data_IF_965826786175
#
_entry.id   IF_965826786175
#
_cell.length_a   1.000
_cell.length_b   1.000
_cell.length_c   1.000
_cell.angle_alpha   90.00
_cell.angle_beta   90.00
_cell.angle_gamma   90.00
#
_symmetry.space_group_name_H-M   'P 1'
#
loop_
_entity.id
_entity.type
_entity.pdbx_description
1 polymer ?
#
# COMPACT_ATOMS: atom_id res chain seq x y z
N UNK A 1 21.38 -20.64 11.42
CA UNK A 1 21.47 -19.34 10.89
C UNK A 1 21.04 -18.01 11.73
N UNK A 2 21.90 -17.18 12.19
CA UNK A 2 21.28 -16.09 13.12
C UNK A 2 20.68 -14.79 11.83
N UNK A 3 19.40 -15.18 12.01
CA UNK A 3 18.78 -14.37 11.03
C UNK A 3 19.22 -12.49 10.84
N UNK A 4 19.35 -11.84 11.97
CA UNK A 4 20.02 -10.48 12.03
C UNK A 4 21.43 -10.44 10.94
N UNK A 5 21.95 -11.45 11.28
CA UNK A 5 23.74 -11.48 10.79
C UNK A 5 23.52 -11.57 9.09
N UNK A 6 22.50 -12.73 8.70
CA UNK A 6 21.97 -12.87 7.03
C UNK A 6 21.58 -11.31 6.57
N UNK A 7 20.31 -10.65 7.56
CA UNK A 7 19.93 -9.21 6.58
C UNK A 7 21.25 -8.43 6.81
N UNK A 8 22.37 -8.45 8.06
CA UNK A 8 23.06 -7.38 7.90
C UNK A 8 24.35 -7.62 6.57
N UNK A 9 24.23 -8.24 6.12
CA UNK A 9 24.98 -9.04 5.33
C UNK A 9 24.62 -8.82 4.02
N UNK A 10 23.10 -8.29 4.08
CA UNK A 10 22.42 -7.56 2.47
C UNK A 10 23.12 -6.42 2.33
N UNK A 11 23.39 -5.54 3.10
CA UNK A 11 23.69 -4.02 2.81
C UNK A 11 22.55 -3.29 1.83
N UNK A 12 21.47 -3.14 2.90
CA UNK A 12 20.31 -2.42 2.29
C UNK A 12 21.01 -0.99 1.82
N UNK A 13 20.55 -0.30 1.17
CA UNK A 13 20.85 1.27 1.51
C UNK A 13 19.14 1.73 1.98
N UNK A 14 19.21 2.99 2.88
CA UNK A 14 18.27 3.50 2.93
C UNK A 14 17.03 3.39 2.31
N UNK A 15 15.73 3.10 2.46
CA UNK A 15 14.29 3.09 0.96
C UNK A 15 14.45 1.59 0.53
N UNK A 16 15.24 0.80 0.29
CA UNK A 16 15.41 -0.04 -0.70
C UNK A 16 15.00 -1.26 0.45
N UNK A 17 13.85 -1.68 -1.08
CA UNK A 17 13.36 -3.11 -0.57
C UNK A 17 14.09 -4.25 -1.48
N UNK A 18 14.34 -5.02 -1.07
CA UNK A 18 14.82 -6.63 -1.80
C UNK A 18 13.92 -7.56 -1.59
N UNK A 19 13.57 -8.62 -2.10
CA UNK A 19 12.44 -9.88 -2.53
C UNK A 19 13.78 -11.03 -2.59
N UNK A 20 13.66 -11.78 -2.18
CA UNK A 20 14.86 -13.03 -2.05
C UNK A 20 13.74 -14.49 -1.23
N UNK A 21 14.63 -15.60 -1.55
CA UNK A 21 14.36 -16.71 -1.52
C UNK A 21 14.69 -16.95 0.32
N UNK A 22 13.51 -17.36 0.92
CA UNK A 22 13.17 -17.44 2.32
C UNK A 22 14.30 -18.25 3.26
N UNK A 23 15.20 -17.42 3.60
CA UNK A 23 16.54 -17.93 4.38
C UNK A 23 16.31 -19.17 5.54
N UNK A 24 14.96 -19.22 5.83
CA UNK A 24 14.57 -20.42 7.06
C UNK A 24 13.83 -21.98 6.04
N UNK A 25 12.40 -21.36 5.58
CA UNK A 25 11.88 -22.08 4.52
C UNK A 25 12.17 -22.68 3.39
N UNK A 26 13.10 -22.26 2.61
CA UNK A 26 13.92 -22.09 1.16
C UNK A 26 12.71 -21.92 0.32
N UNK A 27 11.89 -21.08 0.44
CA UNK A 27 10.41 -20.94 -0.57
C UNK A 27 11.20 -20.01 -1.73
N UNK A 28 11.40 -19.78 -2.42
CA UNK A 28 11.28 -19.43 -3.82
C UNK A 28 10.57 -17.75 -3.51
N UNK A 29 11.75 -17.21 -3.50
CA UNK A 29 11.03 -15.20 -3.64
C UNK A 29 10.07 -14.69 -2.86
N UNK A 30 10.09 -15.16 -1.59
CA UNK A 30 8.79 -15.46 -0.96
C UNK A 30 9.18 -14.39 0.62
N UNK A 31 10.82 -13.96 1.03
CA UNK A 31 10.75 -13.68 1.74
C UNK A 31 11.35 -11.77 0.91
N UNK A 32 10.90 -10.65 2.02
CA UNK A 32 11.13 -9.15 1.52
C UNK A 32 11.73 -8.58 3.38
N UNK A 33 12.83 -7.69 2.39
CA UNK A 33 13.71 -7.36 3.37
C UNK A 33 13.80 -5.53 3.08
N UNK A 34 12.97 -5.15 4.01
CA UNK A 34 13.32 -3.34 3.53
C UNK A 34 13.88 -2.94 4.80
N UNK A 35 14.69 -2.01 4.42
CA UNK A 35 15.40 -0.43 5.05
C UNK A 35 15.12 0.54 5.02
N UNK A 36 14.24 0.39 6.10
CA UNK A 36 12.78 1.96 6.65
C UNK A 36 13.54 2.57 7.48
N UNK A 37 14.07 3.98 6.70
CA UNK A 37 14.84 5.15 7.38
C UNK A 37 14.93 4.62 9.05
N UNK A 38 16.14 4.14 9.45
CA UNK A 38 16.29 3.93 11.12
C UNK A 38 15.18 2.17 11.34
N UNK A 39 15.07 1.53 10.54
CA UNK A 39 14.65 0.33 11.20
C UNK A 39 14.76 -0.74 9.71
N UNK A 40 15.24 -2.03 9.87
CA UNK A 40 15.25 -2.95 8.34
C UNK A 40 14.03 -3.49 9.15
N UNK A 41 13.25 -3.88 8.55
CA UNK A 41 11.81 -4.96 8.47
C UNK A 41 12.11 -6.20 7.62
N UNK A 42 11.69 -7.44 7.90
CA UNK A 42 12.17 -8.32 7.36
C UNK A 42 10.30 -9.07 7.56
N UNK A 43 10.05 -9.90 6.37
CA UNK A 43 8.65 -10.97 6.16
C UNK A 43 8.80 -11.81 5.29
N UNK A 44 8.53 -13.27 5.54
CA UNK A 44 8.23 -14.09 4.34
C UNK A 44 6.96 -14.52 4.21
N UNK A 45 6.47 -14.26 3.13
CA UNK A 45 5.00 -14.28 2.86
C UNK A 45 4.35 -15.56 2.32
N UNK A 46 5.18 -16.81 3.14
CA UNK A 46 4.81 -18.51 2.91
C UNK A 46 3.70 -18.35 4.18
N UNK A 47 2.40 -18.67 4.39
CA UNK A 47 1.42 -19.23 5.12
C UNK A 47 1.96 -19.67 6.37
N UNK A 48 2.80 -20.99 5.91
CA UNK A 48 3.76 -22.36 7.11
C UNK A 48 5.03 -21.15 7.20
N UNK A 49 5.44 -19.94 6.74
CA UNK A 49 6.62 -19.54 7.26
C UNK A 49 6.65 -18.30 8.39
N UNK A 50 7.01 -18.33 9.82
CA UNK A 50 6.71 -17.65 10.85
C UNK A 50 8.13 -16.51 10.74
N UNK A 51 8.81 -16.52 9.60
CA UNK A 51 10.07 -15.74 9.91
C UNK A 51 9.62 -14.37 9.92
N UNK A 52 9.49 -13.61 10.31
CA UNK A 52 9.31 -12.24 10.22
C UNK A 52 9.98 -11.32 11.72
N UNK A 53 10.74 -10.28 11.37
CA UNK A 53 10.87 -9.18 12.45
C UNK A 53 11.40 -7.50 11.80
N UNK A 54 11.97 -6.90 12.86
CA UNK A 54 12.40 -5.90 12.39
C UNK A 54 13.80 -5.60 13.23
N UNK A 55 14.81 -4.64 12.65
CA UNK A 55 15.50 -3.95 14.04
C UNK A 55 15.81 -2.96 13.65
N UNK A 56 16.74 -1.92 14.92
CA UNK A 56 16.75 -0.59 14.37
C UNK A 56 18.31 -0.62 13.87
N UNK A 57 18.32 0.49 13.55
CA UNK A 57 19.70 0.82 12.59
C UNK A 57 19.85 2.37 12.53
N UNK A 58 21.06 2.78 12.97
CA UNK A 58 21.45 3.94 13.70
C UNK A 58 21.56 4.79 12.06
N UNK A 59 20.63 5.64 11.57
CA UNK A 59 21.42 6.49 10.46
C UNK A 59 22.54 7.12 10.98
N UNK A 60 23.38 7.64 9.65
CA UNK A 60 24.32 7.94 9.88
C UNK A 60 24.09 9.30 8.94
N UNK A 61 24.46 10.59 9.03
CA UNK A 61 24.09 12.09 8.37
C UNK A 61 24.42 11.64 6.38
N UNK A 62 25.22 10.71 6.15
CA UNK A 62 25.50 10.04 4.87
C UNK A 62 23.91 9.51 5.06
N UNK A 63 23.84 8.64 5.32
CA UNK A 63 22.44 7.62 5.04
C UNK A 63 21.04 8.40 4.67
N UNK A 64 21.04 9.94 5.25
CA UNK A 64 19.96 11.26 5.31
C UNK A 64 19.85 11.68 4.08
N UNK A 65 21.25 11.81 3.79
CA UNK A 65 21.91 12.62 2.38
C UNK A 65 21.57 11.80 1.35
N UNK A 66 21.95 10.70 1.18
CA UNK A 66 21.97 9.83 0.05
C UNK A 66 19.92 9.37 0.11
N UNK A 67 19.62 9.41 0.97
CA UNK A 67 18.04 8.50 1.40
C UNK A 67 17.33 10.43 0.55
N UNK A 68 17.63 11.58 0.77
CA UNK A 68 16.99 12.80 -0.33
C UNK A 68 17.53 12.97 -0.63
N UNK A 69 18.58 12.84 -1.33
CA UNK A 69 18.99 12.75 -3.10
C UNK A 69 18.13 11.73 -3.78
N UNK A 70 17.87 10.21 -3.49
CA UNK A 70 17.50 9.42 -4.32
C UNK A 70 15.88 10.14 -4.26
N UNK A 71 15.44 10.58 -3.33
CA UNK A 71 13.95 11.34 -3.26
C UNK A 71 13.67 12.22 -4.32
N UNK A 72 14.85 12.79 -4.60
CA UNK A 72 14.96 14.04 -5.31
C UNK A 72 14.81 13.36 -6.89
N UNK A 73 15.87 12.62 -7.14
CA UNK A 73 15.94 12.20 -8.52
C UNK A 73 14.89 11.66 -8.78
N UNK A 74 14.20 10.47 -7.83
CA UNK A 74 12.57 9.40 -8.09
C UNK A 74 11.86 10.75 -8.33
N UNK A 75 11.73 12.23 -7.71
CA UNK A 75 10.65 12.62 -7.92
C UNK A 75 11.00 13.90 -9.11
N UNK A 76 11.97 13.54 -9.94
CA UNK A 76 12.33 14.12 -10.99
C UNK A 76 12.59 12.75 -12.24
N UNK A 77 12.17 12.03 -11.52
CA UNK A 77 11.81 11.16 -12.60
C UNK A 77 10.03 10.85 -13.50
N UNK A 78 10.31 11.24 -14.60
CA UNK A 78 8.83 10.81 -14.89
C UNK A 78 8.35 9.30 -15.28
N UNK A 79 7.42 9.15 -14.08
CA UNK A 79 6.88 7.76 -14.44
C UNK A 79 5.86 7.47 -15.96
N UNK A 80 5.95 6.45 -16.23
CA UNK A 80 5.54 6.07 -17.38
C UNK A 80 5.02 4.60 -17.66
N UNK A 81 3.92 4.42 -18.01
CA UNK A 81 3.39 2.90 -17.76
C UNK A 81 4.23 2.49 -19.16
N UNK A 82 4.35 0.73 -18.92
CA UNK A 82 5.26 0.47 -19.77
C UNK A 82 4.23 -0.04 -20.63
N UNK A 83 4.60 -0.01 -22.36
CA UNK A 83 3.31 -0.02 -24.01
C UNK A 83 2.27 -0.39 -22.84
N UNK A 84 2.75 -2.49 -22.91
CA UNK A 84 1.32 -2.97 -22.34
C UNK A 84 0.54 -2.82 -21.21
N UNK A 85 0.65 -1.63 -21.24
CA UNK A 85 -0.39 -0.76 -19.97
C UNK A 85 -0.89 0.22 -20.65
N UNK A 86 -2.23 -0.30 -21.11
CA UNK A 86 -3.21 0.73 -21.78
C UNK A 86 -4.13 1.49 -21.02
N UNK A 87 -4.67 2.15 -21.27
CA UNK A 87 -6.06 2.98 -20.57
C UNK A 87 -7.11 1.78 -20.82
N UNK A 88 -7.65 1.76 -20.19
CA UNK A 88 -8.71 0.32 -19.76
C UNK A 88 -9.49 -0.06 -21.14
N UNK A 89 -10.18 1.20 -21.98
CA UNK A 89 -10.88 1.28 -22.97
C UNK A 89 -12.00 0.63 -23.00
N UNK A 90 -12.87 0.64 -21.81
CA UNK A 90 -14.37 -0.39 -22.07
C UNK A 90 -14.45 -1.71 -22.10
N UNK A 91 -12.68 -2.03 -21.74
CA UNK A 91 -12.76 -3.71 -22.23
C UNK A 91 -13.75 -4.37 -21.42
N UNK A 92 -14.49 -4.89 -21.63
CA UNK A 92 -15.47 -6.13 -20.83
C UNK A 92 -14.97 -7.05 -19.38
N UNK A 93 -13.17 -6.98 -19.56
CA UNK A 93 -12.92 -7.91 -18.81
C UNK A 93 -12.39 -6.76 -17.03
N UNK A 94 -12.58 -5.76 -17.16
CA UNK A 94 -12.25 -4.26 -16.60
C UNK A 94 -13.64 -4.30 -16.07
N UNK A 95 -14.45 -3.81 -17.19
CA UNK A 95 -16.26 -3.57 -16.98
C UNK A 95 -16.59 -4.82 -15.47
N UNK A 96 -16.55 -6.18 -16.16
CA UNK A 96 -17.48 -6.86 -15.37
C UNK A 96 -16.37 -7.50 -14.23
N UNK A 97 -15.22 -7.20 -13.96
CA UNK A 97 -14.55 -6.86 -12.66
C UNK A 97 -14.73 -6.02 -12.01
N UNK A 98 -15.24 -5.19 -12.18
CA UNK A 98 -15.68 -3.48 -11.59
C UNK A 98 -16.96 -3.62 -10.99
N UNK A 99 -17.94 -4.12 -11.69
CA UNK A 99 -19.24 -4.65 -11.19
C UNK A 99 -19.29 -5.55 -10.32
N UNK A 100 -18.07 -6.40 -10.32
CA UNK A 100 -18.38 -7.41 -8.71
C UNK A 100 -18.20 -6.49 -7.05
N UNK A 101 -17.75 -5.47 -7.83
CA UNK A 101 -17.50 -4.57 -6.36
C UNK A 101 -18.23 -3.32 -6.47
N UNK A 102 -18.97 -3.13 -7.28
CA UNK A 102 -19.72 -1.72 -7.87
C UNK A 102 -19.18 -0.67 -8.02
N UNK A 103 -17.91 -0.93 -8.10
CA UNK A 103 -17.20 0.31 -9.06
C UNK A 103 -17.05 0.61 -10.45
N UNK A 104 -17.01 1.67 -10.70
CA UNK A 104 -16.42 1.98 -12.18
C UNK A 104 -14.99 2.07 -12.52
N UNK A 105 -14.94 1.44 -13.82
CA UNK A 105 -13.86 1.80 -14.48
C UNK A 105 -13.01 3.31 -14.69
N UNK A 106 -14.06 3.52 -15.54
CA UNK A 106 -14.03 5.07 -15.68
C UNK A 106 -13.74 6.01 -14.47
N UNK A 107 -13.98 5.73 -13.61
CA UNK A 107 -14.55 6.91 -12.63
C UNK A 107 -13.10 6.87 -11.93
N UNK A 108 -12.77 5.40 -11.77
CA UNK A 108 -11.40 5.18 -10.90
C UNK A 108 -10.51 5.28 -12.22
N UNK A 109 -10.37 5.62 -13.69
CA UNK A 109 -9.35 5.88 -14.41
C UNK A 109 -8.19 5.00 -14.95
N UNK A 110 -9.33 3.67 -14.59
CA UNK A 110 -8.08 2.38 -14.50
C UNK A 110 -7.40 2.32 -15.95
N UNK A 111 -6.55 1.34 -15.93
CA UNK A 111 -5.46 0.87 -17.14
C UNK A 111 -5.46 -0.39 -17.15
N UNK A 112 -5.47 -0.98 -18.19
CA UNK A 112 -5.42 -2.66 -18.68
C UNK A 112 -3.71 -2.96 -18.78
N UNK A 113 -3.79 -3.80 -17.73
CA UNK A 113 -2.21 -4.79 -18.43
C UNK A 113 -2.86 -6.02 -19.31
N UNK A 114 -2.46 -6.01 -20.78
CA UNK A 114 -2.76 -6.73 -21.89
C UNK A 114 -2.00 -8.28 -21.84
N UNK A 115 -0.75 -7.57 -21.15
CA UNK A 115 0.23 -9.21 -20.80
C UNK A 115 -0.06 -9.78 -20.11
N UNK A 116 -0.29 -9.56 -19.24
CA UNK A 116 -0.30 -10.41 -17.51
C UNK A 116 -2.08 -9.96 -17.32
N UNK A 117 -3.02 -9.30 -17.84
CA UNK A 117 -4.13 -9.28 -17.38
C UNK A 117 -4.94 -8.79 -16.56
N UNK A 118 -4.47 -7.64 -15.77
CA UNK A 118 -4.52 -6.90 -14.67
C UNK A 118 -5.19 -5.48 -14.87
N UNK A 119 -6.31 -5.39 -13.89
CA UNK A 119 -6.47 -4.28 -13.91
C UNK A 119 -5.65 -3.11 -12.41
N UNK A 120 -5.23 -2.24 -13.86
CA UNK A 120 -3.92 -1.01 -13.25
C UNK A 120 -4.70 0.06 -12.62
N UNK A 121 -4.46 0.29 -10.92
CA UNK A 121 -4.87 1.55 -10.45
C UNK A 121 -3.92 2.41 -10.41
N UNK A 122 -4.05 3.37 -11.16
CA UNK A 122 -2.72 4.73 -11.32
C UNK A 122 -2.35 5.30 -10.08
N UNK A 123 -1.36 5.31 -9.37
CA UNK A 123 -0.80 5.84 -8.68
C UNK A 123 -0.53 7.94 -8.79
N UNK A 124 -1.94 8.26 -8.42
CA UNK A 124 -1.73 10.06 -8.57
C UNK A 124 -1.07 10.77 -7.70
N UNK A 125 -0.11 11.80 -7.72
CA UNK A 125 0.05 12.34 -6.77
C UNK A 125 0.49 13.98 -7.13
N UNK A 126 0.00 15.20 -7.26
CA UNK A 126 -0.09 16.60 -7.66
C UNK A 126 -0.41 16.36 -8.84
N UNK A 127 -1.41 15.97 -9.66
CA UNK A 127 -1.85 15.73 -10.60
C UNK A 127 -1.01 14.74 -11.58
N UNK A 128 -0.38 14.08 -11.23
CA UNK A 128 0.48 13.33 -12.38
C UNK A 128 0.58 11.73 -11.81
N UNK A 129 0.72 10.91 -13.04
CA UNK A 129 0.87 9.72 -12.26
C UNK A 129 2.51 9.40 -11.99
N UNK A 130 2.12 8.77 -10.93
CA UNK A 130 3.50 8.54 -10.31
C UNK A 130 3.96 6.87 -10.14
N UNK A 131 3.16 6.09 -10.41
CA UNK A 131 3.33 4.77 -9.94
C UNK A 131 1.79 4.20 -10.86
N UNK A 132 1.77 2.53 -10.68
CA UNK A 132 0.80 1.79 -10.40
C UNK A 132 0.55 0.65 -9.90
N UNK A 133 -0.70 0.01 -9.63
CA UNK A 133 -0.89 -1.46 -8.76
C UNK A 133 -2.11 -1.96 -9.21
N UNK A 134 -1.46 -3.18 -10.18
CA UNK A 134 -1.95 -3.89 -10.70
C UNK A 134 -2.03 -5.06 -9.98
N UNK A 135 -4.22 -5.53 -10.44
CA UNK A 135 -4.54 -6.31 -9.54
C UNK A 135 -4.79 -7.49 -10.86
N UNK A 136 -4.37 -8.84 -10.21
CA UNK A 136 -4.69 -9.89 -11.29
C UNK A 136 -6.38 -9.80 -11.66
N UNK A 137 -6.73 -9.79 -12.36
CA UNK A 137 -8.20 -10.59 -13.21
C UNK A 137 -7.80 -12.38 -13.23
N UNK A 138 -6.97 -12.82 -13.11
CA UNK A 138 -7.42 -14.35 -13.33
C UNK A 138 -6.37 -14.99 -12.47
N UNK A 139 -5.55 -16.39 -12.08
CA UNK A 139 -5.31 -16.86 -11.34
C UNK A 139 -3.11 -16.59 -11.31
N UNK A 140 -3.04 -15.21 -12.38
CA UNK A 140 -1.82 -15.24 -12.18
C UNK A 140 -1.33 -14.53 -10.50
N UNK A 141 0.28 -14.52 -10.39
CA UNK A 141 0.73 -14.60 -8.85
C UNK A 141 1.80 -13.87 -9.66
N UNK A 142 2.06 -12.57 -8.56
CA UNK A 142 1.57 -12.05 -7.59
C UNK A 142 0.08 -11.79 -7.69
N UNK A 143 -0.37 -11.82 -6.85
CA UNK A 143 -2.43 -11.21 -6.64
C UNK A 143 -2.28 -9.61 -7.06
N UNK A 144 -1.19 -8.72 -6.54
CA UNK A 144 -1.12 -7.35 -6.89
C UNK A 144 0.39 -7.17 -7.27
N UNK A 145 0.93 -6.31 -8.07
CA UNK A 145 2.03 -6.03 -8.38
C UNK A 145 2.02 -4.52 -8.52
N UNK A 146 3.33 -3.85 -8.31
CA UNK A 146 3.81 -2.35 -8.37
C UNK A 146 4.44 -2.40 -10.16
N UNK A 147 4.19 -1.45 -10.79
CA UNK A 147 4.61 -0.80 -11.77
C UNK A 147 6.04 0.12 -11.93
N UNK A 148 5.92 0.77 -10.71
CA UNK A 148 7.27 1.68 -10.61
C UNK A 148 8.02 1.45 -9.09
N UNK A 149 8.68 2.38 -8.79
CA UNK A 149 8.96 1.99 -7.82
C UNK A 149 9.04 3.14 -6.30
N UNK A 150 8.29 4.18 -7.12
CA UNK A 150 7.23 4.26 -5.71
C UNK A 150 6.76 5.05 -4.81
N UNK A 151 6.90 4.78 -3.67
CA UNK A 151 6.36 4.00 -2.44
C UNK A 151 5.10 5.39 -1.64
N UNK A 152 4.60 6.33 -2.13
CA UNK A 152 3.15 6.47 -2.54
C UNK A 152 1.99 5.95 -2.16
N UNK A 153 1.25 6.02 -1.34
CA UNK A 153 -0.07 5.01 -1.22
C UNK A 153 -1.52 5.34 -2.31
N UNK A 154 -2.00 4.38 -2.91
CA UNK A 154 -2.89 4.55 -4.14
C UNK A 154 -3.86 5.48 -3.17
N UNK A 155 -4.51 6.37 -3.70
CA UNK A 155 -5.94 6.73 -2.80
C UNK A 155 -7.04 7.38 -3.95
N UNK A 156 -7.98 7.70 -3.27
CA UNK A 156 -9.46 7.96 -3.91
C UNK A 156 -10.60 8.53 -3.17
N UNK A 157 -10.87 9.52 -4.16
CA UNK A 157 -12.14 10.26 -3.35
C UNK A 157 -11.75 12.13 -2.50
N UNK A 158 -12.00 12.09 -2.24
CA UNK A 158 -11.98 13.94 -1.44
C UNK A 158 -11.99 13.86 -0.06
N UNK A 159 -12.14 15.07 0.81
CA UNK A 159 -11.99 15.43 2.36
C UNK A 159 -10.71 15.08 3.08
N UNK A 160 -11.00 15.51 4.60
CA UNK A 160 -10.00 15.53 5.11
C UNK A 160 -9.90 14.54 6.27
N UNK A 161 -10.53 13.44 6.12
CA UNK A 161 -10.57 12.32 6.72
C UNK A 161 -10.25 11.06 5.62
N UNK A 162 -8.97 10.58 6.07
CA UNK A 162 -8.25 9.06 5.35
C UNK A 162 -9.28 8.01 6.19
N UNK A 163 -9.28 7.47 5.16
CA UNK A 163 -9.53 5.57 5.61
C UNK A 163 -8.57 4.58 5.54
N UNK A 164 -7.90 4.52 6.19
CA UNK A 164 -6.09 3.42 5.43
C UNK A 164 -7.02 1.99 5.60
N UNK A 165 -6.45 1.76 4.31
CA UNK A 165 -6.82 0.13 4.16
C UNK A 165 -5.81 -0.83 3.37
N UNK A 166 -5.76 -1.76 2.99
CA UNK A 166 -4.73 -2.77 2.55
C UNK A 166 -4.83 -2.69 0.99
N UNK A 167 -5.79 -2.27 0.16
CA UNK A 167 -6.11 -2.65 -1.16
C UNK A 167 -6.95 -1.45 -1.94
N UNK A 168 -6.59 -1.14 -3.26
CA UNK A 168 -6.96 0.06 -4.01
C UNK A 168 -8.61 -0.59 -3.85
N UNK A 169 -8.96 -1.73 -3.86
CA UNK A 169 -10.69 -2.10 -3.75
C UNK A 169 -11.05 -1.53 -3.11
N UNK A 170 -10.61 -1.59 -2.11
CA UNK A 170 -11.22 -1.29 -0.49
C UNK A 170 -11.66 0.09 -0.14
N UNK A 171 -10.10 0.69 -0.88
CA UNK A 171 -9.79 2.16 -0.96
C UNK A 171 -10.66 3.14 -1.80
N UNK A 172 -11.40 2.56 -3.12
CA UNK A 172 -12.06 2.99 -4.06
C UNK A 172 -13.28 2.78 -3.82
N UNK A 173 -13.91 1.84 -2.28
CA UNK A 173 -15.24 1.58 -2.30
C UNK A 173 -15.64 2.57 -1.00
N UNK A 174 -14.68 2.79 -0.25
CA UNK A 174 -14.65 3.78 1.00
C UNK A 174 -14.70 4.98 0.90
N UNK A 175 -14.47 5.37 -0.67
CA UNK A 175 -13.89 6.83 -1.05
C UNK A 175 -15.50 7.26 -1.48
N UNK A 176 -15.27 9.02 -1.13
CA UNK A 176 -16.64 9.05 -1.42
C UNK A 176 -15.81 11.26 -1.49
N UNK A 177 -16.99 11.89 -1.18
CA UNK A 177 -16.54 14.04 -1.72
C UNK A 177 -15.91 14.03 -0.03
N UNK A 178 -16.60 13.40 0.67
CA UNK A 178 -15.75 14.01 2.30
C UNK A 178 -14.57 13.04 2.70
N UNK A 179 -14.79 11.59 2.05
CA UNK A 179 -13.36 10.45 2.59
C UNK A 179 -12.78 10.46 1.75
N UNK A 180 -11.23 10.14 1.88
CA UNK A 180 -10.46 9.69 0.98
C UNK A 180 -10.06 8.30 1.18
N UNK A 181 -10.43 7.14 0.38
CA UNK A 181 -9.99 6.10 0.37
C UNK A 181 -8.21 5.67 0.12
N UNK A 182 -7.53 5.51 1.22
CA UNK A 182 -6.05 5.33 0.66
C UNK A 182 -5.38 4.03 0.81
N UNK A 183 -4.53 3.10 0.02
CA UNK A 183 -4.17 1.94 0.64
C UNK A 183 -2.77 1.98 -0.03
N UNK A 184 -2.45 1.19 1.68
CA UNK A 184 -1.02 1.06 1.85
C UNK A 184 0.00 -0.16 0.59
N UNK A 185 -1.11 -0.65 0.28
CA UNK A 185 -0.16 -1.87 -0.37
C UNK A 185 1.05 -2.29 -0.19
N UNK A 186 0.86 -2.86 1.10
CA UNK A 186 1.86 -3.67 2.05
C UNK A 186 1.65 -3.79 3.31
N UNK A 187 2.59 -5.47 3.83
CA UNK A 187 2.33 -5.27 5.42
C UNK A 187 2.86 -4.11 6.53
N UNK A 188 3.33 -3.27 5.68
CA UNK A 188 4.29 -2.56 6.42
C UNK A 188 3.79 -0.74 6.36
N UNK A 189 3.49 0.12 7.02
CA UNK A 189 3.28 1.72 7.15
C UNK A 189 4.82 2.40 6.86
N UNK A 190 5.00 2.71 5.62
CA UNK A 190 5.96 3.16 5.52
C UNK A 190 6.37 4.99 5.50
N UNK A 191 7.96 5.54 5.75
CA UNK A 191 7.88 6.77 5.93
C UNK A 191 6.75 7.74 5.15
N UNK A 192 7.37 7.37 3.63
CA UNK A 192 5.90 8.29 2.90
C UNK A 192 4.77 7.97 2.68
N UNK A 193 4.36 7.11 3.32
CA UNK A 193 2.73 6.95 3.57
C UNK A 193 2.45 7.77 4.72
N UNK A 194 3.32 8.30 6.17
CA UNK A 194 3.02 8.96 7.61
C UNK A 194 2.81 10.13 6.77
N UNK A 195 4.17 10.57 6.30
CA UNK A 195 3.95 11.86 5.72
C UNK A 195 3.13 12.28 4.84
N UNK A 196 2.44 11.58 3.95
CA UNK A 196 1.34 11.52 2.80
C UNK A 196 0.16 11.55 4.22
N UNK A 197 -0.41 10.59 4.65
CA UNK A 197 -1.39 10.82 5.82
C UNK A 197 -1.23 12.03 6.73
N UNK A 198 -0.48 13.06 6.88
CA UNK A 198 -0.32 14.15 7.59
C UNK A 198 -0.91 15.20 7.57
N UNK A 199 -1.30 15.15 5.88
CA UNK A 199 -2.22 15.82 5.27
C UNK A 199 -3.75 16.17 5.67
N UNK A 200 -3.79 15.28 6.48
CA UNK A 200 -5.58 14.65 6.76
C UNK A 200 -5.77 14.73 8.06
N UNK A 201 -6.88 15.28 8.68
CA UNK A 201 -6.99 15.81 10.03
C UNK A 201 -7.26 14.56 10.83
N UNK A 202 -7.97 13.66 10.24
CA UNK A 202 -8.35 12.48 11.18
C UNK A 202 -8.14 11.21 10.00
N UNK A 203 -7.76 9.96 10.49
CA UNK A 203 -7.38 8.59 10.13
C UNK A 203 -7.95 8.14 10.60
N UNK A 204 -8.84 6.49 10.07
CA UNK A 204 -9.56 5.80 10.39
C UNK A 204 -8.69 4.60 9.92
N UNK A 205 -8.42 3.76 10.40
CA UNK A 205 -7.32 2.53 10.80
C UNK A 205 -8.46 1.22 9.90
N UNK A 206 -8.60 1.01 9.17
CA UNK A 206 -9.81 -0.33 8.48
C UNK A 206 -8.73 -1.24 7.43
N UNK A 207 -8.03 -1.80 8.32
CA UNK A 207 -7.39 -3.04 7.58
C UNK A 207 -8.37 -4.26 7.75
N UNK A 208 -8.00 -5.49 6.86
CA UNK A 208 -8.82 -6.56 7.18
C UNK A 208 -8.73 -7.19 8.15
N UNK A 209 -9.53 -8.12 8.80
CA UNK A 209 -9.82 -8.66 9.89
C UNK A 209 -8.97 -9.25 10.61
N UNK A 210 -8.22 -9.82 10.18
CA UNK A 210 -7.04 -10.59 10.54
C UNK A 210 -5.61 -9.92 10.68
N UNK A 211 -5.56 -9.09 10.85
CA UNK A 211 -4.47 -7.77 10.98
C UNK A 211 -4.64 -6.81 12.47
N UNK A 212 -5.11 -7.69 13.21
CA UNK A 212 -5.57 -6.21 14.59
C UNK A 212 -3.86 -5.92 14.96
N UNK A 213 -2.97 -7.22 14.98
CA UNK A 213 -2.06 -6.55 15.56
C UNK A 213 -1.41 -5.19 15.08
N UNK A 214 -1.49 -5.24 13.28
CA UNK A 214 -0.72 -4.31 12.36
C UNK A 214 -1.93 -3.22 12.40
N UNK A 215 -2.83 -3.07 12.64
CA UNK A 215 -3.99 -1.85 12.92
C UNK A 215 -3.77 -1.02 14.21
N UNK A 216 -3.60 -2.21 15.46
CA UNK A 216 -2.69 -1.19 16.68
C UNK A 216 -1.06 -0.32 16.45
N UNK A 217 0.11 -1.20 16.09
CA UNK A 217 0.82 -0.59 15.45
C UNK A 217 0.51 0.40 14.39
N UNK A 218 0.13 0.09 13.50
CA UNK A 218 -0.11 1.47 12.79
C UNK A 218 -1.10 2.89 13.75
N UNK A 219 -1.55 2.43 14.32
CA UNK A 219 -2.63 3.22 15.23
C UNK A 219 -1.30 4.17 16.29
N UNK A 220 -0.32 3.61 16.48
CA UNK A 220 0.54 4.17 17.52
C UNK A 220 1.50 5.29 16.47
N UNK A 221 1.79 4.40 15.49
CA UNK A 221 3.02 5.22 14.69
C UNK A 221 2.24 6.71 14.23
N UNK A 222 0.83 6.10 13.44
CA UNK A 222 0.37 7.48 13.03
C UNK A 222 -0.24 8.77 13.47
N UNK A 223 -0.49 8.68 15.42
CA UNK A 223 -0.53 9.31 16.13
C UNK A 223 0.29 10.51 16.30
N UNK A 224 1.52 10.02 15.52
CA UNK A 224 2.83 11.13 15.70
C UNK A 224 2.52 12.13 14.41
N UNK A 225 1.61 11.67 13.45
CA UNK A 225 1.20 12.24 12.07
C UNK A 225 0.13 13.04 11.98
N UNK A 226 -0.75 12.74 12.18
CA UNK A 226 -2.48 13.05 11.95
C UNK A 226 -2.63 13.35 13.77
N UNK A 227 -3.57 14.15 13.62
CA UNK A 227 -4.40 14.88 14.47
C UNK A 227 -5.48 13.88 15.75
N UNK A 228 -6.40 13.34 14.90
CA UNK A 228 -7.18 12.74 15.01
C UNK A 228 -6.95 10.88 14.68
N UNK A 229 -6.52 10.25 15.22
CA UNK A 229 -6.41 8.34 14.97
C UNK A 229 -7.63 7.43 15.88
N UNK A 230 -8.38 6.97 14.17
CA UNK A 230 -9.38 6.41 14.98
C UNK A 230 -8.95 4.70 14.61
N UNK A 231 -9.65 3.47 15.32
CA UNK A 231 -9.16 2.26 14.54
C UNK A 231 -10.81 1.57 14.43
N UNK A 232 -11.06 0.99 13.13
CA UNK A 232 -12.45 0.26 13.00
C UNK A 232 -11.86 -1.00 12.59
N UNK A 233 -12.13 -1.97 13.52
CA UNK A 233 -12.15 -3.37 13.67
C UNK A 233 -13.47 -4.12 12.62
N UNK A 234 -12.74 -4.68 11.54
CA UNK A 234 -13.47 -5.15 10.63
C UNK A 234 -14.25 -6.49 11.42
N UNK A 235 -15.53 -7.02 10.51
CA UNK A 235 -15.98 -8.24 10.69
C UNK A 235 -15.47 -8.95 9.33
N UNK A 236 -15.94 -8.04 8.36
CA UNK A 236 -15.21 -8.62 6.81
C UNK A 236 -14.18 -7.38 5.94
N UNK A 237 -13.88 -7.77 4.63
CA UNK A 237 -12.97 -6.86 3.95
C UNK A 237 -13.78 -5.46 3.43
N UNK A 238 -13.00 -4.41 3.86
CA UNK A 238 -14.51 -3.52 3.55
C UNK A 238 -14.93 -2.96 1.57
N UNK A 239 -14.19 -3.88 1.10
CA UNK A 239 -14.60 -4.62 0.08
C UNK A 239 -15.95 -5.18 -0.62
N UNK A 240 -16.50 -6.05 0.33
CA UNK A 240 -17.40 -7.21 0.67
C UNK A 240 -19.04 -5.92 1.03
N UNK A 241 -18.50 -4.72 1.38
CA UNK A 241 -19.53 -3.92 1.53
C UNK A 241 -20.48 -4.55 3.05
N UNK A 242 -20.12 -5.01 3.93
CA UNK A 242 -20.69 -5.09 4.92
C UNK A 242 -21.41 -4.27 5.50
N UNK A 243 -22.73 -4.32 5.94
CA UNK A 243 -23.29 -2.96 6.41
C UNK A 243 -23.01 -2.92 7.76
N UNK A 244 -23.11 -3.41 8.56
CA UNK A 244 -22.49 -3.41 10.05
C UNK A 244 -21.06 -2.45 9.86
N UNK A 245 -19.87 -2.93 9.29
CA UNK A 245 -19.04 -2.42 8.98
C UNK A 245 -19.15 -1.32 8.37
N UNK A 246 -19.57 -0.77 7.29
CA UNK A 246 -20.30 0.37 6.66
C UNK A 246 -20.76 1.47 7.55
N UNK A 247 -21.60 1.06 8.90
CA UNK A 247 -22.27 2.07 10.02
C UNK A 247 -21.16 2.30 10.40
N UNK A 248 -20.58 1.50 11.40
CA UNK A 248 -19.65 1.49 11.72
C UNK A 248 -18.63 2.71 11.26
N UNK A 249 -18.22 2.69 10.53
CA UNK A 249 -16.94 3.58 9.41
C UNK A 249 -18.13 4.69 9.54
N UNK A 250 -19.15 4.99 9.17
CA UNK A 250 -19.79 6.26 8.93
C UNK A 250 -20.14 6.78 10.41
N UNK A 251 -20.16 6.07 11.42
CA UNK A 251 -20.10 6.50 12.79
C UNK A 251 -19.03 7.31 13.41
N UNK A 252 -17.92 6.48 12.78
CA UNK A 252 -16.63 7.39 13.20
C UNK A 252 -16.08 8.40 12.85
N UNK A 253 -16.92 8.64 11.16
CA UNK A 253 -16.55 9.92 10.11
C UNK A 253 -16.69 11.09 10.77
N UNK A 254 -15.84 12.20 10.98
CA UNK A 254 -16.65 13.41 11.53
C UNK A 254 -17.73 13.70 10.78
N UNK A 255 -18.69 14.28 11.27
CA UNK A 255 -19.39 15.24 10.54
C UNK A 255 -19.38 16.42 10.50
N UNK A 256 -19.10 17.16 9.08
CA UNK A 256 -18.86 18.15 8.27
C UNK A 256 -19.47 19.18 8.72
#
# INVERSE_FOLDING_TARGET
MNIYNYINDLQLSVGESRRLDCPNCKSYNTFTVTNNMGSVMWNCYKISCSLSGNSRVTLTVDDIRTAMSKQIEDDNTIFEFPEHVVPHGNRKAITEWCNKWGLSADALSLYYDVKENRAVFPIVHDNKIVDGAGRSLGKSKPKWKRYGKNNLPYSQGHGTTAIVVEDCVSAAVVASDTRKGIAVLGTSLLESHKQYLSQFSTAIIALDPDALDKIMQFAKELRNYVKEVKVLRLKDDLKYRNEEDLNNLYFLTPKE
#
